data_IF_846757115149
#
_entry.id   IF_846757115149
#
_cell.length_a   1.000
_cell.length_b   1.000
_cell.length_c   1.000
_cell.angle_alpha   90.00
_cell.angle_beta   90.00
_cell.angle_gamma   90.00
#
_symmetry.space_group_name_H-M   'P 1'
#
loop_
_entity.id
_entity.type
_entity.pdbx_description
1 polymer ?
#
# COMPACT_ATOMS: atom_id res chain seq x y z
N UNK A 1 24.95 101.66 7.50
CA UNK A 1 24.97 100.83 6.29
C UNK A 1 26.03 99.86 6.74
N UNK A 2 26.00 99.82 8.11
CA UNK A 2 27.09 98.52 8.53
C UNK A 2 25.93 97.30 8.74
N UNK A 3 24.67 97.42 9.18
CA UNK A 3 23.91 96.26 9.91
C UNK A 3 23.44 95.51 8.49
N UNK A 4 23.48 95.67 7.25
CA UNK A 4 23.02 94.99 6.50
C UNK A 4 24.36 94.05 5.43
N UNK A 5 25.45 94.51 5.88
CA UNK A 5 26.79 93.23 5.19
C UNK A 5 26.82 92.72 6.67
N UNK A 6 26.32 92.81 8.21
CA UNK A 6 26.92 91.63 9.39
C UNK A 6 25.42 90.70 8.77
N UNK A 7 24.33 91.17 8.65
CA UNK A 7 23.31 90.34 8.56
C UNK A 7 23.38 88.98 7.42
N UNK A 8 23.95 89.02 5.96
CA UNK A 8 24.03 88.12 5.15
C UNK A 8 24.84 87.07 5.43
N UNK A 9 25.68 87.17 6.11
CA UNK A 9 26.53 85.87 6.46
C UNK A 9 25.74 84.80 7.55
N UNK A 10 25.03 85.84 8.48
CA UNK A 10 24.11 84.93 9.34
C UNK A 10 23.28 84.16 8.46
N UNK A 11 22.41 84.66 7.43
CA UNK A 11 21.46 83.85 6.70
C UNK A 11 22.23 82.90 6.43
N UNK A 12 23.22 83.11 5.75
CA UNK A 12 23.89 81.93 4.87
C UNK A 12 24.39 80.66 6.16
N UNK A 13 24.68 81.23 6.92
CA UNK A 13 25.16 80.05 7.67
C UNK A 13 23.76 79.51 8.47
N UNK A 14 22.86 80.04 8.80
CA UNK A 14 21.67 79.30 9.75
C UNK A 14 21.18 78.19 8.51
N UNK A 15 20.64 78.61 6.99
CA UNK A 15 20.76 77.81 5.60
C UNK A 15 21.54 76.63 5.88
N UNK A 16 23.31 76.90 5.84
CA UNK A 16 23.85 75.53 6.15
C UNK A 16 23.80 74.57 7.12
N UNK A 17 23.09 75.65 8.18
CA UNK A 17 23.08 74.70 9.54
C UNK A 17 21.75 73.52 9.20
N UNK A 18 20.91 74.31 8.22
CA UNK A 18 18.95 73.43 8.56
C UNK A 18 19.39 72.54 6.94
N UNK A 19 20.56 72.64 6.33
CA UNK A 19 20.88 71.80 5.09
C UNK A 19 21.29 70.61 5.63
N UNK A 20 22.63 70.52 6.77
CA UNK A 20 23.35 69.24 7.32
C UNK A 20 22.43 68.84 8.52
N UNK A 21 21.27 69.62 9.23
CA UNK A 21 20.39 68.97 9.80
C UNK A 21 19.21 68.08 9.50
N UNK A 22 19.04 68.38 8.39
CA UNK A 22 18.62 68.27 7.02
C UNK A 22 18.95 66.36 6.54
N UNK A 23 19.81 66.49 6.29
CA UNK A 23 20.89 65.45 5.56
C UNK A 23 20.96 64.55 6.78
N UNK A 24 21.14 65.07 7.97
CA UNK A 24 21.51 64.39 9.09
C UNK A 24 20.42 63.20 9.21
N UNK A 25 19.21 64.17 9.35
CA UNK A 25 18.01 63.32 9.45
C UNK A 25 17.44 62.41 8.56
N UNK A 26 17.92 62.67 7.24
CA UNK A 26 17.35 61.54 6.10
C UNK A 26 18.52 60.38 6.03
N UNK A 27 19.58 60.73 6.48
CA UNK A 27 20.66 59.54 6.75
C UNK A 27 20.61 58.69 7.93
N UNK A 28 19.77 59.19 8.90
CA UNK A 28 19.54 58.15 10.32
C UNK A 28 18.21 57.49 9.65
N UNK A 29 17.04 58.21 8.94
CA UNK A 29 15.89 57.63 9.18
C UNK A 29 15.99 56.47 7.38
N UNK A 30 17.12 56.63 7.13
CA UNK A 30 17.55 55.74 6.23
C UNK A 30 18.40 54.11 6.14
N UNK A 31 18.94 54.61 7.43
CA UNK A 31 19.79 53.92 7.91
C UNK A 31 18.76 53.02 8.83
N UNK A 32 17.76 53.48 9.51
CA UNK A 32 16.84 52.66 10.25
C UNK A 32 15.88 52.01 9.26
N UNK A 33 15.20 52.41 8.18
CA UNK A 33 14.49 51.55 7.33
C UNK A 33 15.69 50.49 6.74
N UNK A 34 16.66 50.62 6.20
CA UNK A 34 17.49 49.58 6.39
C UNK A 34 17.77 48.75 6.81
N UNK A 35 17.71 48.69 7.58
CA UNK A 35 17.89 47.95 9.09
C UNK A 35 16.71 46.84 8.95
N UNK A 36 15.48 47.83 8.88
CA UNK A 36 14.42 47.10 8.96
C UNK A 36 13.79 46.16 8.06
N UNK A 37 14.24 46.63 6.56
CA UNK A 37 14.21 45.83 5.22
C UNK A 37 14.91 45.00 5.39
N UNK A 38 16.32 44.47 5.92
CA UNK A 38 16.98 43.38 5.73
C UNK A 38 16.58 42.36 7.19
N UNK A 39 16.14 42.94 8.30
CA UNK A 39 15.64 41.64 9.03
C UNK A 39 14.30 41.61 8.36
N UNK A 40 13.30 42.03 7.87
CA UNK A 40 12.59 41.57 6.97
C UNK A 40 12.39 40.52 5.83
N UNK A 41 13.85 41.12 5.27
CA UNK A 41 14.50 39.52 4.26
C UNK A 41 14.96 38.77 4.66
N UNK A 42 15.36 39.00 5.93
CA UNK A 42 15.96 37.47 6.75
C UNK A 42 14.34 36.48 6.85
N UNK A 43 13.61 37.37 7.53
CA UNK A 43 12.43 36.60 7.93
C UNK A 43 11.66 35.83 6.53
N UNK A 44 11.65 36.39 5.66
CA UNK A 44 10.55 36.24 4.18
C UNK A 44 12.07 34.72 3.49
N UNK A 45 13.30 34.71 3.97
CA UNK A 45 14.52 33.52 3.53
C UNK A 45 14.19 32.50 4.05
N UNK A 46 13.68 33.00 5.48
CA UNK A 46 13.39 31.60 6.55
C UNK A 46 12.35 30.91 6.00
N UNK A 47 11.42 31.75 5.85
CA UNK A 47 10.01 31.20 5.61
C UNK A 47 10.35 30.86 4.08
N UNK A 48 10.62 31.29 3.41
CA UNK A 48 11.07 30.25 1.36
C UNK A 48 11.75 28.93 2.44
N UNK A 49 12.71 28.93 2.94
CA UNK A 49 13.37 27.69 3.41
C UNK A 49 12.82 26.66 4.22
N UNK A 50 11.93 27.25 4.67
CA UNK A 50 10.65 26.11 5.55
C UNK A 50 10.01 25.70 4.59
N UNK A 51 9.13 26.22 3.62
CA UNK A 51 8.26 26.33 2.37
C UNK A 51 8.91 25.29 1.62
N UNK A 52 10.43 25.60 1.26
CA UNK A 52 11.00 24.59 0.31
C UNK A 52 11.45 23.63 0.95
N UNK A 53 11.67 23.22 1.87
CA UNK A 53 11.77 21.88 3.21
C UNK A 53 10.65 20.85 3.01
N UNK A 54 9.56 21.77 3.50
CA UNK A 54 7.94 21.21 3.50
C UNK A 54 7.71 20.87 2.28
N UNK A 55 7.93 21.49 1.19
CA UNK A 55 7.48 20.65 -0.16
C UNK A 55 8.61 19.72 -0.82
N UNK A 56 9.55 20.08 -0.18
CA UNK A 56 10.62 18.39 -0.01
C UNK A 56 10.03 16.97 0.43
N UNK A 57 9.56 17.43 1.77
CA UNK A 57 8.69 16.33 2.61
C UNK A 57 7.81 15.86 2.09
N UNK A 58 6.92 17.01 1.10
CA UNK A 58 5.75 16.33 0.63
C UNK A 58 5.83 15.80 -0.67
N UNK A 59 6.79 15.51 -1.31
CA UNK A 59 7.42 15.03 -2.79
C UNK A 59 8.10 13.58 -2.14
N UNK A 60 8.52 13.31 -1.02
CA UNK A 60 9.04 12.21 -0.18
C UNK A 60 7.77 11.46 0.28
N UNK A 61 6.97 12.18 1.33
CA UNK A 61 5.64 11.35 1.38
C UNK A 61 4.91 11.12 -0.30
N UNK A 62 4.69 11.46 -0.93
CA UNK A 62 4.01 11.35 -2.22
C UNK A 62 4.53 10.23 -3.00
N UNK A 63 5.84 10.01 -2.71
CA UNK A 63 6.58 8.89 -3.55
C UNK A 63 6.21 7.81 -2.81
N UNK A 64 6.23 7.78 -1.78
CA UNK A 64 5.98 6.62 -0.40
C UNK A 64 4.28 6.28 -0.79
N UNK A 65 3.64 6.85 -0.70
CA UNK A 65 2.19 6.85 -0.76
C UNK A 65 1.92 6.38 -2.25
N UNK A 66 2.65 6.24 -3.26
CA UNK A 66 2.79 5.31 -4.40
C UNK A 66 3.08 4.27 -4.39
N UNK A 67 4.14 4.19 -3.55
CA UNK A 67 4.60 2.73 -3.34
C UNK A 67 3.91 2.00 -2.48
N UNK A 68 3.10 2.61 -1.62
CA UNK A 68 2.22 1.73 -0.83
C UNK A 68 1.28 1.27 -1.66
N UNK A 69 0.42 2.03 -2.48
CA UNK A 69 -0.66 1.89 -3.26
C UNK A 69 -0.11 0.82 -4.05
N UNK A 70 1.18 0.58 -4.94
CA UNK A 70 1.44 -0.41 -5.95
C UNK A 70 1.24 -2.10 -5.09
N UNK A 71 2.00 -1.85 -3.60
CA UNK A 71 1.95 -3.03 -2.68
C UNK A 71 0.64 -3.21 -2.11
N UNK A 72 0.00 -2.63 -2.19
CA UNK A 72 -1.82 -2.75 -1.76
C UNK A 72 -2.18 -3.71 -2.92
N UNK A 73 -2.21 -3.19 -4.32
CA UNK A 73 -2.56 -3.74 -5.38
C UNK A 73 -1.87 -5.28 -5.78
N UNK A 74 -0.54 -5.32 -5.45
CA UNK A 74 -0.04 -6.54 -5.36
C UNK A 74 -0.78 -7.54 -4.26
N UNK A 75 -1.06 -7.02 -2.97
CA UNK A 75 -1.85 -7.75 -2.09
C UNK A 75 -3.03 -8.47 -2.63
N UNK A 76 -3.33 -7.67 -3.22
CA UNK A 76 -5.07 -7.34 -3.44
C UNK A 76 -4.94 -8.44 -4.87
N UNK A 77 -3.92 -8.40 -5.67
CA UNK A 77 -3.80 -9.70 -6.78
C UNK A 77 -3.44 -11.09 -5.71
N UNK A 78 -2.73 -10.99 -5.33
CA UNK A 78 -2.19 -12.23 -3.95
C UNK A 78 -3.60 -12.85 -3.82
N UNK A 79 -4.73 -12.00 -3.20
CA UNK A 79 -5.39 -12.64 -2.34
C UNK A 79 -6.50 -13.08 -3.21
N UNK A 80 -6.83 -12.37 -4.27
CA UNK A 80 -7.85 -12.63 -5.19
C UNK A 80 -7.42 -14.09 -5.75
N UNK A 81 -6.07 -14.36 -6.04
CA UNK A 81 -5.77 -15.82 -6.68
C UNK A 81 -5.81 -16.64 -5.70
N UNK A 82 -5.49 -16.79 -4.36
CA UNK A 82 -6.06 -17.34 -3.05
C UNK A 82 -7.24 -17.38 -2.91
N UNK A 83 -7.76 -16.88 -2.97
CA UNK A 83 -9.59 -16.88 -2.95
C UNK A 83 -9.67 -17.99 -4.02
N UNK A 84 -9.79 -18.06 -5.21
CA UNK A 84 -9.87 -18.56 -6.55
C UNK A 84 -9.59 -20.04 -6.32
N UNK A 85 -7.70 -20.50 -5.78
CA UNK A 85 -7.82 -21.60 -5.26
C UNK A 85 -8.20 -22.27 -3.97
N UNK A 86 -9.02 -21.54 -3.06
CA UNK A 86 -9.79 -22.04 -1.76
C UNK A 86 -11.02 -22.42 -2.21
N UNK A 87 -11.63 -21.79 -3.38
CA UNK A 87 -12.88 -22.40 -4.08
C UNK A 87 -12.35 -23.36 -4.93
N UNK A 88 -11.54 -23.47 -5.50
CA UNK A 88 -11.32 -25.05 -5.90
C UNK A 88 -11.21 -25.97 -5.19
N UNK A 89 -10.48 -25.78 -3.79
CA UNK A 89 -10.04 -26.62 -2.95
C UNK A 89 -11.28 -27.17 -2.13
N UNK A 90 -12.29 -26.00 -1.92
CA UNK A 90 -13.76 -26.69 -1.18
C UNK A 90 -14.69 -27.23 -2.56
N UNK A 91 -14.38 -26.92 -3.36
CA UNK A 91 -14.85 -28.01 -4.53
C UNK A 91 -14.86 -29.20 -4.63
N UNK A 92 -13.19 -29.52 -4.42
CA UNK A 92 -12.28 -31.00 -4.02
C UNK A 92 -12.88 -31.32 -3.25
N UNK A 93 -13.08 -30.76 -2.03
CA UNK A 93 -13.53 -31.14 -0.79
C UNK A 93 -14.53 -31.90 -0.42
N UNK A 94 -15.48 -31.27 -1.13
CA UNK A 94 -17.16 -31.36 -1.68
C UNK A 94 -17.07 -33.07 -1.92
N UNK A 95 -16.31 -33.28 -3.21
CA UNK A 95 -16.39 -34.80 -3.07
C UNK A 95 -15.65 -35.77 -2.34
N UNK A 96 -14.61 -35.33 -1.79
CA UNK A 96 -13.94 -35.82 -0.82
C UNK A 96 -14.88 -36.61 0.66
N UNK A 97 -16.20 -35.46 0.85
CA UNK A 97 -17.06 -35.92 1.95
C UNK A 97 -18.28 -36.39 1.77
N UNK A 98 -18.37 -36.72 0.10
CA UNK A 98 -19.08 -37.27 -0.32
C UNK A 98 -18.52 -39.41 -0.37
N UNK A 99 -17.52 -39.10 -0.95
CA UNK A 99 -16.70 -40.77 -0.64
C UNK A 99 -16.36 -40.58 0.76
N UNK A 100 -16.07 -40.19 1.88
CA UNK A 100 -15.97 -40.48 3.13
C UNK A 100 -17.11 -41.00 3.77
N UNK A 101 -18.74 -39.66 3.17
CA UNK A 101 -19.92 -40.17 4.09
C UNK A 101 -20.29 -42.17 2.98
N UNK A 102 -19.71 -41.57 2.02
CA UNK A 102 -20.04 -43.38 1.72
C UNK A 102 -19.68 -44.39 2.03
N UNK A 103 -18.62 -44.43 2.31
CA UNK A 103 -17.55 -45.46 2.85
C UNK A 103 -18.25 -45.42 3.72
N UNK A 104 -18.79 -44.80 5.07
CA UNK A 104 -19.35 -44.96 6.17
C UNK A 104 -20.45 -45.96 5.96
N UNK A 105 -21.43 -45.33 5.20
CA UNK A 105 -22.48 -46.08 4.72
C UNK A 105 -22.44 -47.73 4.07
N UNK A 106 -21.31 -47.30 3.51
CA UNK A 106 -20.80 -49.39 3.35
C UNK A 106 -20.16 -50.18 4.23
N UNK A 107 -19.82 -49.56 5.10
CA UNK A 107 -18.91 -50.11 6.20
C UNK A 107 -20.19 -51.04 7.09
N UNK A 108 -21.19 -50.16 7.33
CA UNK A 108 -22.76 -49.97 8.06
C UNK A 108 -23.40 -51.43 7.05
N UNK A 109 -23.33 -51.35 6.08
CA UNK A 109 -23.79 -52.69 5.22
C UNK A 109 -25.12 -51.94 4.35
N UNK A 110 -24.83 -50.90 4.15
CA UNK A 110 -25.54 -50.56 2.98
C UNK A 110 -25.82 -50.95 1.39
N UNK A 111 -27.08 -50.74 1.16
CA UNK A 111 -27.28 -51.56 -0.42
C UNK A 111 -26.66 -50.51 -1.64
N UNK A 112 -27.18 -51.22 -2.92
CA UNK A 112 -25.97 -50.51 -3.82
C UNK A 112 -27.15 -49.28 -4.17
N UNK A 113 -28.25 -49.49 -4.22
CA UNK A 113 -29.10 -48.62 -4.03
C UNK A 113 -29.21 -47.05 -3.59
N UNK A 114 -29.00 -47.33 -2.21
CA UNK A 114 -28.83 -46.44 -1.23
C UNK A 114 -27.79 -45.72 -1.21
N UNK A 115 -26.61 -46.47 -1.88
CA UNK A 115 -25.48 -45.57 -1.69
C UNK A 115 -25.49 -44.74 -3.33
N UNK A 116 -26.22 -44.88 -4.25
CA UNK A 116 -26.56 -44.01 -5.10
C UNK A 116 -27.36 -43.09 -4.72
N UNK A 117 -28.74 -43.23 -4.14
CA UNK A 117 -29.47 -42.01 -4.10
C UNK A 117 -28.72 -41.34 -2.82
N UNK A 118 -28.00 -41.82 -1.71
CA UNK A 118 -28.01 -41.23 -0.94
C UNK A 118 -26.67 -40.59 -0.94
N UNK A 119 -26.04 -40.70 -1.56
CA UNK A 119 -24.40 -40.14 -2.04
C UNK A 119 -24.23 -39.41 -3.15
N UNK A 120 -25.33 -39.15 -4.28
CA UNK A 120 -25.33 -38.89 -5.20
C UNK A 120 -24.12 -39.39 -5.99
N UNK A 121 -23.55 -41.12 -5.78
CA UNK A 121 -22.94 -41.63 -6.62
C UNK A 121 -23.22 -42.36 -8.10
N UNK A 122 -22.24 -42.55 -9.12
CA UNK A 122 -22.72 -43.24 -10.20
C UNK A 122 -22.45 -44.76 -10.25
N UNK A 123 -23.52 -45.17 -10.62
CA UNK A 123 -23.23 -46.87 -10.62
C UNK A 123 -21.84 -47.84 -10.14
N UNK A 124 -21.13 -47.02 -11.18
CA UNK A 124 -20.10 -47.73 -11.22
C UNK A 124 -18.75 -47.30 -10.65
N UNK A 125 -19.29 -46.47 -9.76
CA UNK A 125 -18.13 -46.15 -8.51
C UNK A 125 -19.00 -46.48 -7.16
N UNK A 126 -20.13 -46.59 -6.80
CA UNK A 126 -20.81 -47.30 -6.14
C UNK A 126 -20.38 -48.63 -6.10
N UNK A 127 -20.53 -49.46 -7.19
CA UNK A 127 -19.79 -50.83 -7.71
C UNK A 127 -18.50 -51.29 -6.76
N UNK A 128 -17.87 -50.22 -7.28
CA UNK A 128 -16.04 -50.05 -7.25
C UNK A 128 -16.28 -50.35 -5.51
N UNK A 129 -16.80 -49.39 -5.20
CA UNK A 129 -16.41 -48.73 -3.63
C UNK A 129 -17.28 -50.43 -2.50
N UNK A 130 -18.62 -50.82 -3.11
CA UNK A 130 -18.80 -52.30 -2.27
C UNK A 130 -18.03 -53.24 -2.50
N UNK A 131 -16.88 -53.62 -4.09
CA UNK A 131 -16.26 -54.74 -4.11
C UNK A 131 -14.61 -54.45 -3.40
N UNK A 132 -14.44 -53.26 -3.17
CA UNK A 132 -13.39 -52.44 -2.24
C UNK A 132 -13.26 -53.21 -0.99
N UNK A 133 -14.53 -53.11 -0.44
CA UNK A 133 -15.02 -53.10 0.96
C UNK A 133 -15.16 -54.77 1.56
N UNK A 134 -15.52 -55.22 0.42
CA UNK A 134 -15.66 -57.12 0.12
C UNK A 134 -14.36 -57.51 0.40
N UNK A 135 -13.39 -56.82 -0.72
CA UNK A 135 -11.87 -57.82 -0.54
C UNK A 135 -10.88 -56.86 1.11
N UNK A 136 -11.44 -55.82 1.30
CA UNK A 136 -10.45 -55.98 2.62
C UNK A 136 -11.41 -56.53 3.95
N UNK A 137 -12.60 -56.49 3.79
CA UNK A 137 -13.56 -57.35 4.95
C UNK A 137 -12.92 -58.90 5.03
N UNK A 138 -11.97 -59.20 3.97
CA UNK A 138 -11.38 -60.66 3.19
C UNK A 138 -12.72 -61.79 2.94
N UNK A 139 -13.74 -60.90 2.39
CA UNK A 139 -14.90 -61.22 1.26
C UNK A 139 -14.41 -62.05 0.27
N UNK A 140 -13.45 -61.12 -0.51
CA UNK A 140 -12.82 -61.44 -2.06
C UNK A 140 -11.04 -61.08 -2.11
N UNK A 141 -10.72 -62.15 -2.73
CA UNK A 141 -9.31 -62.00 -2.44
C UNK A 141 -9.00 -60.37 -4.30
N UNK A 142 -7.72 -59.75 -3.27
CA UNK A 142 -7.51 -58.40 -4.31
C UNK A 142 -6.76 -59.01 -5.27
N UNK A 143 -7.07 -58.56 -6.50
CA UNK A 143 -6.83 -58.52 -7.56
C UNK A 143 -4.58 -58.17 -7.40
N UNK A 144 -3.94 -58.79 -7.98
CA UNK A 144 -2.96 -58.56 -7.94
C UNK A 144 -2.55 -56.75 -8.99
N UNK A 145 -2.04 -55.87 -8.07
CA UNK A 145 -1.83 -54.61 -8.19
C UNK A 145 -0.86 -54.76 -9.55
N UNK A 146 -1.28 -54.42 -10.90
CA UNK A 146 -0.29 -54.39 -11.72
C UNK A 146 0.82 -53.49 -11.68
N UNK A 147 1.81 -53.55 -11.53
CA UNK A 147 2.63 -52.22 -11.08
C UNK A 147 4.02 -52.25 -12.60
N UNK A 148 3.48 -50.89 -12.98
CA UNK A 148 4.43 -50.23 -13.98
C UNK A 148 4.21 -50.77 -15.37
N UNK A 149 3.39 -49.99 -16.60
CA UNK A 149 3.51 -50.10 -18.01
C UNK A 149 5.13 -50.15 -18.46
N UNK A 150 6.09 -50.16 -18.08
CA UNK A 150 7.43 -50.26 -18.31
C UNK A 150 7.78 -51.65 -18.71
N UNK A 151 7.11 -52.80 -18.92
CA UNK A 151 7.83 -54.27 -18.88
C UNK A 151 7.04 -54.38 -20.31
N UNK A 152 6.15 -53.78 -21.24
CA UNK A 152 6.16 -54.50 -22.72
C UNK A 152 7.43 -53.71 -23.60
N UNK A 153 8.22 -53.22 -23.18
CA UNK A 153 9.44 -52.51 -24.58
C UNK A 153 10.82 -53.18 -24.00
N UNK A 154 11.32 -54.68 -24.15
CA UNK A 154 12.16 -55.46 -23.81
C UNK A 154 11.80 -56.49 -24.79
#
# INVERSE_FOLDING_TARGET
MTDTLFSFPVIASAIIVVFLCAIGMTARVSKALRLQSDYQRQKVRKLEKELESASKQLLEVRSVVVGLGQKVTEQQDIIQHLHERVLELEQEDTDGRLYTRATKMVQLGAELDELIHECELPKAEAELMMSLQKKLAGREPVPPLESSPEARLR
#
